data_IF_417607375529
#
_entry.id   IF_417607375529
#
_cell.length_a   1.000
_cell.length_b   1.000
_cell.length_c   1.000
_cell.angle_alpha   90.00
_cell.angle_beta   90.00
_cell.angle_gamma   90.00
#
_symmetry.space_group_name_H-M   'P 1'
#
loop_
_entity.id
_entity.type
_entity.pdbx_description
1 polymer ?
#
# COMPACT_ATOMS: atom_id res chain seq x y z
N UNK A 1 -14.00 14.34 10.23
CA UNK A 1 -13.41 14.12 11.21
C UNK A 1 -13.52 12.04 10.95
N UNK A 2 -12.86 11.60 11.07
CA UNK A 2 -12.32 10.54 11.05
C UNK A 2 -12.66 9.46 12.00
N UNK A 3 -13.26 8.40 11.76
CA UNK A 3 -14.17 7.35 13.17
C UNK A 3 -13.05 6.03 13.18
N UNK A 4 -12.16 5.72 14.18
CA UNK A 4 -11.99 4.25 14.31
C UNK A 4 -13.09 3.69 15.59
N UNK A 5 -12.45 2.09 15.33
CA UNK A 5 -13.38 1.35 16.22
C UNK A 5 -12.20 0.36 16.76
N UNK A 6 -12.06 0.12 17.92
CA UNK A 6 -11.14 -0.83 18.57
C UNK A 6 -12.49 -1.38 19.37
N UNK A 7 -11.88 -3.16 19.84
CA UNK A 7 -12.79 -3.68 20.33
C UNK A 7 -11.90 -4.28 21.64
N UNK A 8 -12.42 -4.10 22.75
CA UNK A 8 -11.87 -4.67 24.45
C UNK A 8 -12.63 -5.85 24.69
N UNK A 9 -12.03 -7.21 24.49
CA UNK A 9 -12.91 -8.42 24.98
C UNK A 9 -12.35 -8.31 26.34
N UNK A 10 -13.56 -8.08 27.47
CA UNK A 10 -13.44 -8.11 28.85
C UNK A 10 -12.95 -9.31 29.39
N UNK A 11 -11.51 -9.73 30.39
CA UNK A 11 -11.37 -10.99 30.70
C UNK A 11 -12.21 -11.15 31.72
N UNK A 12 -12.95 -12.30 31.84
CA UNK A 12 -13.77 -13.05 32.83
C UNK A 12 -12.92 -13.21 34.07
N UNK A 13 -13.44 -12.72 35.31
CA UNK A 13 -12.91 -13.29 36.48
C UNK A 13 -13.52 -14.63 36.83
N UNK A 14 -12.69 -15.74 37.34
CA UNK A 14 -12.95 -16.38 38.16
C UNK A 14 -14.36 -16.37 39.37
N UNK A 15 -14.90 -17.17 39.43
CA UNK A 15 -15.69 -17.57 40.66
C UNK A 15 -17.33 -16.42 40.49
N UNK A 16 -17.85 -16.26 41.58
CA UNK A 16 -18.74 -15.51 41.51
C UNK A 16 -18.70 -13.83 40.66
N UNK A 17 -17.76 -13.24 40.81
CA UNK A 17 -17.62 -12.24 40.26
C UNK A 17 -17.51 -12.69 38.43
N UNK A 18 -17.37 -13.73 37.97
CA UNK A 18 -17.33 -13.91 36.49
C UNK A 18 -18.72 -14.09 36.54
N UNK A 19 -19.49 -14.42 37.02
CA UNK A 19 -21.12 -14.68 37.18
C UNK A 19 -21.72 -13.45 36.91
N UNK A 20 -21.21 -12.20 37.78
CA UNK A 20 -21.97 -11.12 37.58
C UNK A 20 -21.40 -9.98 36.62
N UNK A 21 -20.22 -10.57 35.88
CA UNK A 21 -19.59 -10.31 34.40
C UNK A 21 -19.83 -10.48 33.41
N UNK A 22 -20.98 -11.83 33.40
CA UNK A 22 -22.03 -12.49 32.60
C UNK A 22 -23.39 -11.07 32.20
N UNK A 23 -23.61 -10.71 33.42
CA UNK A 23 -24.61 -9.82 33.19
C UNK A 23 -24.69 -8.32 33.27
N UNK A 24 -23.04 -7.91 33.20
CA UNK A 24 -22.79 -6.21 32.29
C UNK A 24 -22.99 -6.28 30.66
N UNK A 25 -23.49 -4.95 30.91
CA UNK A 25 -23.66 -4.54 29.39
C UNK A 25 -22.42 -4.17 28.61
N UNK A 26 -22.32 -4.50 27.45
CA UNK A 26 -21.65 -3.95 26.60
C UNK A 26 -21.63 -1.93 26.48
N UNK A 27 -20.77 -2.03 26.69
CA UNK A 27 -20.18 -0.35 26.55
C UNK A 27 -19.10 0.38 25.18
N UNK A 28 -19.92 1.31 25.06
CA UNK A 28 -18.70 2.23 24.06
C UNK A 28 -17.94 3.21 24.89
N UNK A 29 -16.56 3.20 25.12
CA UNK A 29 -16.04 4.65 25.52
C UNK A 29 -15.57 5.38 24.25
N UNK A 30 -15.71 6.73 24.29
CA UNK A 30 -15.46 8.01 22.99
C UNK A 30 -14.45 8.50 23.45
N UNK A 31 -13.42 8.64 22.72
CA UNK A 31 -12.05 9.58 22.86
C UNK A 31 -11.90 10.42 21.71
N UNK A 32 -11.91 11.78 21.76
CA UNK A 32 -11.63 12.40 20.67
C UNK A 32 -9.98 12.96 20.53
N UNK A 33 -9.45 12.35 19.96
CA UNK A 33 -8.09 12.67 19.26
C UNK A 33 -7.58 13.69 18.53
N UNK A 34 -6.51 14.70 18.89
CA UNK A 34 -6.23 15.93 17.37
C UNK A 34 -5.12 15.45 17.49
N UNK A 35 -4.36 15.50 15.95
CA UNK A 35 -3.31 15.90 15.56
C UNK A 35 -2.79 16.87 14.12
N UNK A 36 -2.09 17.64 13.91
CA UNK A 36 -1.97 18.28 12.64
C UNK A 36 -3.20 19.12 12.19
N UNK A 37 -4.50 19.59 13.42
CA UNK A 37 -5.91 19.71 12.62
C UNK A 37 -6.74 18.47 12.12
N UNK A 38 -6.28 17.54 12.36
CA UNK A 38 -7.27 16.22 12.41
C UNK A 38 -8.08 15.93 13.12
N UNK A 39 -9.21 15.61 13.46
CA UNK A 39 -9.76 14.74 14.43
C UNK A 39 -10.00 13.47 14.40
N UNK A 40 -9.93 12.86 15.71
CA UNK A 40 -10.03 11.49 15.29
C UNK A 40 -10.64 11.04 16.39
N UNK A 41 -11.75 10.39 16.44
CA UNK A 41 -13.03 9.79 17.15
C UNK A 41 -12.79 8.47 17.66
N UNK A 42 -11.86 8.12 18.56
CA UNK A 42 -11.78 6.58 18.85
C UNK A 42 -13.07 6.16 19.82
N UNK A 43 -13.67 4.88 19.15
CA UNK A 43 -14.60 4.33 19.87
C UNK A 43 -13.86 2.85 20.12
N UNK A 44 -13.76 2.88 21.43
CA UNK A 44 -13.37 1.88 21.94
C UNK A 44 -14.48 0.84 22.81
N UNK A 45 -14.87 0.00 22.11
CA UNK A 45 -15.94 -1.15 22.37
C UNK A 45 -15.57 -2.01 23.42
N UNK A 46 -16.04 -2.08 24.84
CA UNK A 46 -15.76 -3.35 25.62
C UNK A 46 -17.45 -4.01 25.80
N UNK A 47 -16.48 -5.27 24.98
CA UNK A 47 -17.45 -6.53 25.42
C UNK A 47 -17.66 -7.30 26.40
N UNK A 48 -18.92 -7.96 27.19
CA UNK A 48 -18.59 -8.95 27.88
C UNK A 48 -19.21 -10.14 27.80
N UNK A 49 -19.71 -10.18 26.22
CA UNK A 49 -20.51 -11.10 25.54
C UNK A 49 -19.56 -11.85 25.05
N UNK A 50 -19.72 -13.06 24.59
CA UNK A 50 -19.30 -13.87 22.97
C UNK A 50 -19.19 -13.75 21.82
N UNK A 51 -19.94 -12.41 21.78
CA UNK A 51 -19.99 -12.01 20.10
C UNK A 51 -20.50 -9.92 20.25
N UNK A 52 -19.39 -9.26 19.93
CA UNK A 52 -20.03 -8.03 19.71
C UNK A 52 -21.13 -7.85 19.24
N UNK A 53 -21.84 -6.87 19.83
CA UNK A 53 -22.94 -6.47 19.30
C UNK A 53 -22.72 -5.17 18.96
N UNK A 54 -22.74 -4.57 17.33
CA UNK A 54 -22.68 -3.23 16.87
C UNK A 54 -24.00 -2.26 16.91
N UNK A 55 -25.02 -2.91 16.54
CA UNK A 55 -25.84 -2.17 16.18
C UNK A 55 -26.16 -0.96 17.08
N UNK A 56 -25.60 -1.10 18.45
CA UNK A 56 -25.87 0.18 19.48
C UNK A 56 -24.68 0.97 19.22
N UNK A 57 -23.59 0.72 18.44
CA UNK A 57 -22.98 2.21 18.07
C UNK A 57 -23.41 2.90 16.53
N UNK A 58 -24.41 2.45 16.09
CA UNK A 58 -24.68 2.99 15.03
C UNK A 58 -24.61 4.33 15.27
N UNK A 59 -25.50 4.97 16.65
CA UNK A 59 -25.64 6.40 16.67
C UNK A 59 -24.41 6.61 17.37
N UNK A 60 -23.35 6.26 17.98
CA UNK A 60 -22.05 7.02 18.14
C UNK A 60 -21.00 6.75 17.00
N UNK A 61 -21.51 6.20 15.83
CA UNK A 61 -20.51 6.29 15.01
C UNK A 61 -20.84 6.96 13.82
N UNK A 62 -22.41 7.33 13.64
CA UNK A 62 -23.01 8.65 12.61
C UNK A 62 -22.61 8.06 11.24
N UNK A 63 -22.38 8.84 10.04
CA UNK A 63 -22.59 9.15 8.95
C UNK A 63 -21.49 8.06 8.54
N UNK A 64 -20.00 8.04 9.71
CA UNK A 64 -18.93 7.46 9.19
C UNK A 64 -18.64 5.87 9.13
N UNK A 65 -20.60 5.09 9.17
CA UNK A 65 -20.60 3.60 9.25
C UNK A 65 -19.71 2.99 8.20
N UNK A 66 -19.68 3.74 6.73
CA UNK A 66 -19.09 3.22 5.47
C UNK A 66 -18.08 3.46 5.82
N UNK A 67 -16.86 3.27 6.30
CA UNK A 67 -15.63 3.73 6.61
C UNK A 67 -14.97 3.94 7.46
N UNK A 68 -15.28 2.91 8.55
CA UNK A 68 -15.09 2.52 9.69
C UNK A 68 -13.46 2.14 9.81
N UNK A 69 -12.20 3.06 10.49
CA UNK A 69 -11.03 2.91 10.46
C UNK A 69 -10.94 1.20 12.06
N UNK A 70 -10.56 0.27 11.57
CA UNK A 70 -10.62 -1.10 12.44
C UNK A 70 -9.92 -1.93 11.98
N UNK A 71 -9.24 -2.74 12.99
CA UNK A 71 -8.52 -4.23 12.59
C UNK A 71 -9.52 -5.20 11.56
N UNK A 72 -9.06 -5.89 10.86
CA UNK A 72 -9.40 -6.83 10.23
C UNK A 72 -9.63 -8.01 11.04
N UNK A 73 -9.14 -8.08 12.15
CA UNK A 73 -9.98 -8.88 12.79
C UNK A 73 -11.36 -8.48 13.58
N UNK A 74 -12.00 -7.69 13.48
CA UNK A 74 -13.49 -7.12 13.76
C UNK A 74 -14.37 -7.72 12.21
N UNK A 75 -15.10 -8.40 12.46
CA UNK A 75 -16.18 -8.71 11.58
C UNK A 75 -17.30 -8.23 11.85
N UNK A 76 -17.69 -7.68 11.03
CA UNK A 76 -18.95 -7.45 10.55
C UNK A 76 -19.91 -8.10 10.37
N UNK A 77 -21.26 -8.33 10.54
CA UNK A 77 -22.18 -9.17 9.23
C UNK A 77 -22.57 -8.50 8.25
N UNK A 78 -22.95 -9.38 7.45
CA UNK A 78 -23.28 -9.00 6.45
C UNK A 78 -24.08 -7.98 6.25
N UNK A 79 -25.15 -8.10 6.69
CA UNK A 79 -26.10 -7.21 6.69
C UNK A 79 -26.28 -5.56 7.71
N UNK A 80 -24.78 -5.64 8.04
CA UNK A 80 -24.67 -5.00 8.90
C UNK A 80 -24.23 -3.44 7.66
N UNK A 81 -24.65 -2.40 8.66
CA UNK A 81 -24.61 -1.12 7.88
C UNK A 81 -23.20 -0.65 7.53
N UNK A 82 -22.48 -1.32 8.82
CA UNK A 82 -20.90 -0.69 9.23
C UNK A 82 -19.86 -1.60 8.07
N UNK A 83 -19.06 -0.72 7.09
CA UNK A 83 -17.45 -1.38 6.42
C UNK A 83 -16.35 -0.62 6.97
N UNK A 84 -15.48 -1.44 6.49
CA UNK A 84 -14.43 -1.34 7.17
C UNK A 84 -13.84 -0.29 5.75
N UNK A 85 -13.02 0.25 6.19
CA UNK A 85 -12.34 1.54 5.28
C UNK A 85 -11.14 0.68 5.07
N UNK A 86 -10.93 0.35 3.60
CA UNK A 86 -10.26 -0.38 2.65
C UNK A 86 -10.08 0.73 1.33
N UNK A 87 -8.72 0.95 1.48
CA UNK A 87 -7.70 1.85 0.48
C UNK A 87 -6.21 1.14 -0.10
N UNK A 88 -5.94 1.34 -0.82
CA UNK A 88 -4.78 1.41 -1.79
C UNK A 88 -3.54 2.41 -2.08
N UNK A 89 -4.60 3.29 -2.12
CA UNK A 89 -3.70 4.61 -3.00
C UNK A 89 -2.29 4.92 -2.46
N UNK A 90 -2.29 4.67 -0.77
CA UNK A 90 -1.12 5.19 -0.03
C UNK A 90 -0.15 4.31 -0.31
N UNK A 91 -0.35 2.57 -0.25
CA UNK A 91 0.70 1.68 -0.27
C UNK A 91 0.88 1.70 -2.16
N UNK A 92 -0.02 2.31 -2.81
CA UNK A 92 0.64 2.62 -3.82
C UNK A 92 1.78 3.62 -4.02
N UNK A 93 1.08 4.42 -3.39
CA UNK A 93 2.38 5.56 -3.57
C UNK A 93 3.40 5.31 -2.72
N UNK A 94 3.70 4.17 -1.52
CA UNK A 94 4.64 3.45 -1.18
C UNK A 94 5.88 2.74 -1.94
N UNK A 95 5.05 1.51 -2.83
CA UNK A 95 5.52 1.28 -4.04
C UNK A 95 5.83 2.41 -5.49
N UNK A 96 5.41 2.93 -5.16
CA UNK A 96 5.49 4.07 -6.59
C UNK A 96 6.91 5.32 -5.83
N UNK A 97 7.03 5.75 -5.01
CA UNK A 97 8.11 6.37 -4.31
C UNK A 97 9.22 5.47 -3.75
N UNK A 98 9.34 4.03 -3.41
CA UNK A 98 10.47 3.60 -2.96
C UNK A 98 11.06 3.18 -4.42
N UNK A 99 10.51 2.37 -5.94
CA UNK A 99 10.83 2.62 -7.09
C UNK A 99 11.54 3.67 -7.25
N UNK A 100 11.25 5.00 -7.93
CA UNK A 100 11.64 6.36 -7.88
C UNK A 100 13.21 6.76 -7.14
N UNK A 101 13.09 6.49 -5.49
CA UNK A 101 14.31 5.99 -4.98
C UNK A 101 15.09 5.22 -5.24
N UNK A 102 14.82 3.97 -5.65
CA UNK A 102 16.06 3.37 -5.95
C UNK A 102 16.12 3.77 -7.53
N UNK A 103 15.74 4.05 -8.30
CA UNK A 103 16.53 4.90 -9.60
C UNK A 103 17.37 6.31 -9.29
N UNK A 104 16.63 6.48 -8.47
CA UNK A 104 17.79 7.83 -7.99
C UNK A 104 19.02 7.38 -7.60
N UNK A 105 19.01 6.60 -7.04
CA UNK A 105 20.74 5.81 -6.08
C UNK A 105 21.16 5.11 -7.84
N UNK A 106 20.62 4.84 -8.94
CA UNK A 106 21.39 4.06 -9.96
C UNK A 106 22.21 5.14 -10.79
N UNK A 107 23.63 4.64 -10.66
CA UNK A 107 24.58 4.92 -12.33
C UNK A 107 24.43 4.49 -13.42
N UNK A 108 23.36 3.22 -13.45
CA UNK A 108 23.39 2.05 -14.74
C UNK A 108 21.93 2.87 -15.38
N UNK A 109 21.62 3.73 -15.31
CA UNK A 109 20.25 4.09 -15.59
C UNK A 109 20.03 3.86 -17.27
N UNK A 110 21.31 4.39 -18.50
CA UNK A 110 21.37 4.93 -19.69
C UNK A 110 20.62 3.11 -20.78
N UNK A 111 20.83 2.11 -19.80
CA UNK A 111 20.58 0.73 -20.19
C UNK A 111 19.73 -0.03 -19.60
N UNK A 112 18.86 0.56 -18.97
CA UNK A 112 17.53 0.14 -17.87
C UNK A 112 16.36 -0.02 -18.49
N UNK A 113 15.72 -1.06 -18.57
CA UNK A 113 14.59 -1.30 -18.50
C UNK A 113 13.76 -1.25 -17.73
N UNK A 114 12.36 -0.73 -18.00
CA UNK A 114 11.30 -0.47 -16.63
C UNK A 114 10.44 -0.75 -17.10
N UNK A 115 9.86 -1.40 -16.63
CA UNK A 115 7.96 -2.06 -16.84
C UNK A 115 7.21 -1.54 -15.81
N UNK A 116 5.90 -0.50 -16.17
CA UNK A 116 5.15 0.10 -15.47
C UNK A 116 3.86 -1.50 -15.68
N UNK A 117 3.24 -1.82 -14.65
CA UNK A 117 1.99 -2.62 -14.40
C UNK A 117 1.71 -1.81 -14.08
N UNK A 118 0.08 -0.79 -14.66
CA UNK A 118 -0.76 -0.49 -14.18
C UNK A 118 -2.07 -0.50 -15.09
N UNK A 119 -3.00 -1.80 -14.52
CA UNK A 119 -3.83 -2.22 -15.48
C UNK A 119 -5.13 -1.06 -15.47
N UNK A 120 -5.39 -0.33 -14.64
CA UNK A 120 -6.48 0.51 -14.64
C UNK A 120 -5.84 1.91 -14.88
N UNK A 121 -4.87 1.95 -15.36
CA UNK A 121 -4.25 3.97 -15.26
C UNK A 121 -4.26 4.42 -14.34
N UNK A 122 -4.30 4.43 -12.90
CA UNK A 122 -4.65 5.08 -12.08
C UNK A 122 -3.48 5.82 -11.55
N UNK A 123 -1.91 5.38 -12.01
CA UNK A 123 -0.47 5.64 -11.37
C UNK A 123 -0.04 6.30 -12.80
N UNK A 124 -0.57 6.91 -13.72
CA UNK A 124 -0.44 7.78 -15.09
C UNK A 124 0.42 8.42 -14.16
N UNK A 125 0.10 9.37 -13.94
CA UNK A 125 1.21 10.51 -13.22
C UNK A 125 2.72 10.03 -12.85
N UNK A 126 2.86 8.91 -12.36
CA UNK A 126 3.84 8.44 -12.02
C UNK A 126 4.95 8.13 -13.69
N UNK A 127 4.07 8.03 -14.78
CA UNK A 127 5.39 7.99 -16.01
C UNK A 127 6.29 9.15 -16.08
N UNK A 128 6.39 10.50 -16.21
CA UNK A 128 7.06 11.56 -16.38
C UNK A 128 8.90 11.84 -14.89
N UNK A 129 8.10 10.59 -13.77
CA UNK A 129 9.48 10.74 -13.02
C UNK A 129 9.89 9.64 -13.23
N UNK A 130 9.66 8.59 -14.08
CA UNK A 130 10.46 7.36 -14.13
C UNK A 130 11.07 7.64 -15.30
N UNK A 131 10.36 7.99 -16.58
CA UNK A 131 11.41 8.64 -17.89
C UNK A 131 12.08 9.38 -17.50
N UNK A 132 12.81 10.30 -16.49
CA UNK A 132 13.75 11.00 -15.72
C UNK A 132 15.03 10.10 -15.74
N UNK A 133 15.04 8.53 -15.70
CA UNK A 133 15.86 8.12 -15.14
C UNK A 133 16.17 6.54 -16.54
N UNK A 134 15.32 6.70 -17.04
CA UNK A 134 15.38 5.67 -18.20
C UNK A 134 14.07 6.34 -19.38
N UNK A 135 14.85 5.73 -20.75
CA UNK A 135 14.02 6.15 -21.78
C UNK A 135 13.47 5.10 -22.42
N UNK A 136 13.80 3.93 -21.76
CA UNK A 136 13.28 2.24 -22.00
C UNK A 136 11.98 1.82 -21.12
N UNK A 137 11.18 2.53 -21.14
CA UNK A 137 10.01 2.47 -20.35
C UNK A 137 8.37 1.60 -21.36
N UNK A 138 8.32 1.02 -20.58
CA UNK A 138 6.78 0.39 -21.18
C UNK A 138 5.88 -0.26 -19.95
N UNK A 139 4.91 0.50 -20.36
CA UNK A 139 3.52 0.50 -19.79
C UNK A 139 2.30 -0.40 -19.72
N UNK A 140 2.62 -1.27 -19.41
CA UNK A 140 1.07 -2.46 -19.27
C UNK A 140 0.01 -2.32 -18.78
N UNK A 141 -0.96 -2.16 -19.50
CA UNK A 141 -2.76 -0.84 -19.20
C UNK A 141 -3.68 -1.66 -19.87
N UNK A 142 -4.67 -1.68 -19.26
CA UNK A 142 -5.99 -2.00 -20.29
C UNK A 142 -6.55 -0.71 -20.70
N UNK A 143 -6.18 0.43 -19.94
CA UNK A 143 -6.54 1.95 -20.14
C UNK A 143 -5.44 2.68 -20.35
N UNK A 144 -4.79 2.56 -22.23
CA UNK A 144 -3.71 3.41 -22.87
C UNK A 144 -4.12 5.20 -22.95
N UNK A 145 -5.35 5.28 -22.97
CA UNK A 145 -5.64 6.94 -22.85
C UNK A 145 -5.15 6.92 -21.55
N UNK A 146 -5.25 6.77 -20.38
CA UNK A 146 -4.96 7.31 -19.05
C UNK A 146 -3.67 7.90 -19.22
N UNK A 147 -2.53 7.16 -20.20
CA UNK A 147 -1.01 7.30 -20.39
C UNK A 147 -1.38 8.88 -21.53
N UNK A 148 -2.05 9.05 -22.55
CA UNK A 148 -1.48 9.99 -23.48
C UNK A 148 -0.83 11.43 -23.20
N UNK A 149 -1.76 12.01 -21.74
CA UNK A 149 -1.36 13.23 -21.69
C UNK A 149 0.07 13.44 -21.06
N UNK A 150 -0.02 12.28 -20.36
CA UNK A 150 1.73 12.10 -19.05
C UNK A 150 2.95 11.42 -20.61
N UNK A 151 2.40 10.79 -21.82
CA UNK A 151 3.25 10.66 -22.75
C UNK A 151 3.60 12.15 -23.20
N UNK A 152 2.83 13.24 -24.49
CA UNK A 152 2.89 13.99 -24.74
C UNK A 152 3.68 15.01 -23.69
N UNK A 153 3.23 14.85 -22.18
CA UNK A 153 4.15 16.32 -21.65
C UNK A 153 5.77 15.26 -21.39
N UNK A 154 6.12 14.34 -21.53
CA UNK A 154 7.23 13.31 -21.71
C UNK A 154 8.25 13.96 -22.56
N UNK A 155 7.37 13.61 -23.86
CA UNK A 155 7.83 14.04 -24.94
C UNK A 155 8.02 15.16 -25.31
N UNK A 156 7.22 16.24 -25.43
CA UNK A 156 7.38 17.71 -25.10
C UNK A 156 8.83 18.14 -24.19
N UNK A 157 9.11 17.66 -23.07
CA UNK A 157 10.17 18.01 -21.85
C UNK A 157 11.24 17.15 -22.43
N UNK A 158 11.45 16.08 -22.69
CA UNK A 158 12.58 15.02 -22.50
C UNK A 158 12.91 14.91 -24.05
N UNK A 159 12.05 14.54 -25.32
CA UNK A 159 12.12 14.16 -26.78
C UNK A 159 11.98 12.89 -26.54
N UNK A 160 11.16 12.24 -25.80
CA UNK A 160 10.95 10.60 -25.77
C UNK A 160 9.71 9.94 -25.21
N UNK A 161 9.22 8.95 -25.46
CA UNK A 161 8.01 8.86 -24.90
C UNK A 161 8.11 7.12 -24.56
N UNK A 162 7.17 6.68 -23.74
CA UNK A 162 6.87 5.43 -23.02
C UNK A 162 5.96 4.62 -24.68
N UNK A 163 6.39 3.04 -24.39
CA UNK A 163 5.44 2.28 -24.78
C UNK A 163 4.35 1.63 -24.19
N UNK A 164 3.31 2.11 -24.76
CA UNK A 164 1.96 1.33 -23.84
C UNK A 164 1.28 0.40 -24.67
N UNK A 165 1.29 -0.29 -24.39
CA UNK A 165 0.62 -1.35 -24.28
C UNK A 165 -0.26 -2.25 -23.62
N UNK A 166 -1.07 -3.38 -23.70
CA UNK A 166 -1.81 -4.53 -23.23
C UNK A 166 -1.05 -6.01 -23.17
N UNK A 167 -0.44 -6.14 -23.69
CA UNK A 167 0.84 -7.29 -23.77
C UNK A 167 1.42 -7.76 -22.69
N UNK A 168 1.46 -8.30 -21.34
CA UNK A 168 2.29 -8.68 -20.69
C UNK A 168 3.91 -8.93 -20.94
N UNK A 169 3.71 -9.28 -22.04
CA UNK A 169 5.27 -10.37 -22.91
C UNK A 169 6.31 -9.48 -22.81
N UNK A 170 5.99 -7.94 -22.94
CA UNK A 170 6.52 -6.65 -23.28
C UNK A 170 7.42 -6.38 -21.87
N UNK A 171 6.88 -7.31 -20.85
CA UNK A 171 7.67 -7.22 -19.46
C UNK A 171 8.96 -7.77 -19.10
N UNK A 172 8.77 -8.86 -20.15
CA UNK A 172 9.71 -10.35 -20.09
C UNK A 172 11.57 -9.77 -19.41
N UNK A 173 11.16 -8.77 -20.49
CA UNK A 173 13.05 -8.18 -20.49
C UNK A 173 13.12 -6.72 -19.70
N UNK A 174 12.38 -6.60 -19.03
CA UNK A 174 12.75 -5.31 -17.74
C UNK A 174 13.47 -5.75 -16.78
N UNK A 175 14.38 -5.08 -16.55
CA UNK A 175 15.18 -5.05 -15.00
C UNK A 175 14.44 -4.85 -13.81
N UNK A 176 13.76 -3.81 -13.88
CA UNK A 176 12.59 -3.22 -12.78
C UNK A 176 11.37 -3.17 -13.69
N UNK A 177 10.30 -3.77 -12.52
CA UNK A 177 8.87 -3.99 -12.96
C UNK A 177 8.19 -3.10 -11.77
N UNK A 178 7.33 -1.88 -12.09
CA UNK A 178 6.82 -1.43 -11.03
C UNK A 178 5.31 -1.78 -11.11
N UNK A 179 4.84 -2.49 -10.26
CA UNK A 179 2.87 -1.94 -10.13
C UNK A 179 2.52 -1.78 -9.31
N UNK A 180 2.13 -0.71 -9.11
CA UNK A 180 1.40 -0.05 -7.76
C UNK A 180 0.02 -0.31 -7.92
N UNK A 181 -0.30 -1.29 -7.97
CA UNK A 181 -1.70 -2.15 -7.87
C UNK A 181 -0.81 -3.78 -7.39
N UNK A 182 -2.10 -4.95 -7.15
CA UNK A 182 -1.65 -6.13 -6.40
C UNK A 182 -1.46 -6.47 -8.05
N UNK A 183 -0.74 -7.79 -8.23
CA UNK A 183 -0.49 -8.53 -9.36
C UNK A 183 -1.62 -9.57 -9.13
N UNK A 184 -2.59 -9.92 -10.02
CA UNK A 184 -3.55 -10.98 -9.86
C UNK A 184 -3.17 -12.26 -10.99
N UNK A 185 -3.06 -11.57 -11.95
CA UNK A 185 -2.44 -12.74 -13.36
C UNK A 185 -1.16 -12.95 -13.47
N UNK A 186 -0.44 -14.13 -13.67
CA UNK A 186 0.73 -14.21 -13.95
C UNK A 186 1.14 -13.71 -15.19
N UNK A 187 2.79 -13.02 -15.51
CA UNK A 187 3.20 -12.80 -16.61
C UNK A 187 4.68 -13.12 -16.37
N UNK A 188 5.20 -13.07 -18.06
CA UNK A 188 6.77 -13.56 -18.06
C UNK A 188 7.39 -12.37 -17.24
N UNK A 189 8.38 -13.12 -17.03
CA UNK A 189 9.60 -11.86 -16.08
C UNK A 189 10.92 -13.01 -15.88
N UNK A 190 11.94 -12.42 -15.90
CA UNK A 190 13.08 -12.44 -15.85
C UNK A 190 13.70 -13.08 -14.44
N UNK A 191 14.34 -14.06 -13.95
CA UNK A 191 14.79 -14.24 -13.05
C UNK A 191 16.00 -13.42 -12.06
N UNK A 192 16.52 -12.50 -13.46
CA UNK A 192 17.07 -10.82 -12.74
C UNK A 192 16.54 -10.13 -12.63
N UNK A 193 14.92 -9.91 -13.02
CA UNK A 193 14.05 -8.44 -12.42
C UNK A 193 13.59 -8.48 -11.13
N UNK A 194 13.95 -7.50 -11.04
CA UNK A 194 13.16 -6.93 -9.60
C UNK A 194 11.77 -6.00 -9.92
N UNK A 195 10.90 -7.00 -9.07
CA UNK A 195 9.34 -6.48 -9.20
C UNK A 195 8.92 -6.05 -7.69
N UNK A 196 8.64 -4.61 -7.81
CA UNK A 196 8.09 -3.54 -6.27
C UNK A 196 5.97 -3.96 -6.62
N UNK A 197 5.29 -4.63 -6.02
CA UNK A 197 4.37 -4.23 -6.35
C UNK A 197 3.41 -4.03 -4.99
N UNK A 198 2.10 -3.38 -5.15
CA UNK A 198 1.37 -3.37 -3.98
C UNK A 198 0.73 -4.85 -3.53
N UNK A 199 1.20 -5.16 -2.03
CA UNK A 199 0.65 -6.16 -1.53
C UNK A 199 0.72 -7.59 -2.27
N UNK A 200 0.50 -8.57 -1.48
CA UNK A 200 1.20 -9.96 -2.14
C UNK A 200 0.57 -10.41 -2.87
N UNK A 201 1.16 -10.57 -4.27
CA UNK A 201 1.10 -10.97 -5.78
C UNK A 201 0.09 -12.60 -5.32
N UNK A 202 -1.14 -12.83 -6.09
CA UNK A 202 -1.89 -13.68 -6.02
C UNK A 202 -1.14 -14.79 -6.89
N UNK A 203 -0.37 -14.29 -8.31
CA UNK A 203 -0.38 -14.82 -9.24
C UNK A 203 1.80 -15.36 -8.92
N UNK A 204 2.07 -16.38 -9.52
CA UNK A 204 3.07 -16.99 -9.55
C UNK A 204 4.22 -15.84 -10.12
N UNK A 205 5.35 -15.17 -9.84
CA UNK A 205 6.08 -14.44 -10.76
C UNK A 205 7.46 -15.51 -10.67
N UNK A 206 8.46 -14.61 -11.86
CA UNK A 206 9.95 -14.97 -11.62
C UNK A 206 10.33 -13.72 -11.28
N UNK A 207 11.36 -14.02 -10.63
CA UNK A 207 12.24 -12.44 -10.43
C UNK A 207 12.31 -12.72 -8.84
N UNK A 208 12.72 -11.72 -7.80
CA UNK A 208 12.59 -10.80 -6.78
C UNK A 208 11.36 -10.02 -6.74
N UNK A 209 10.24 -10.52 -5.52
CA UNK A 209 9.29 -9.78 -5.73
C UNK A 209 9.26 -9.35 -3.63
N UNK A 210 9.10 -8.01 -4.07
CA UNK A 210 8.57 -7.49 -2.68
C UNK A 210 7.84 -6.63 -3.11
N UNK A 211 6.64 -6.48 -1.59
CA UNK A 211 5.23 -6.11 -1.64
C UNK A 211 5.10 -5.29 -0.65
N UNK A 212 5.36 -5.84 0.37
CA UNK A 212 5.39 -5.26 1.94
C UNK A 212 6.52 -3.87 2.34
N UNK A 213 5.98 -2.65 2.68
CA UNK A 213 6.48 -1.17 2.87
C UNK A 213 6.43 -0.75 3.99
N UNK A 214 7.84 -0.24 4.62
CA UNK A 214 7.76 0.10 5.84
C UNK A 214 8.65 1.45 5.74
N UNK A 215 7.83 2.24 6.63
CA UNK A 215 8.18 3.75 7.26
C UNK A 215 8.27 4.06 8.24
N UNK A 216 8.50 4.79 8.60
CA UNK A 216 8.24 5.60 9.54
C UNK A 216 7.14 6.62 9.69
N UNK A 217 6.29 6.58 10.63
CA UNK A 217 5.45 7.73 10.52
C UNK A 217 5.84 8.84 11.42
N UNK A 218 5.28 10.05 10.16
CA UNK A 218 5.01 11.17 10.68
C UNK A 218 5.19 11.41 11.72
N UNK A 219 5.89 12.07 12.60
CA UNK A 219 5.83 13.02 14.02
C UNK A 219 4.11 13.65 13.96
N UNK A 220 3.72 13.49 15.27
CA UNK A 220 2.33 13.90 15.89
C UNK A 220 1.33 13.03 15.35
N UNK A 221 1.11 12.44 14.31
CA UNK A 221 -0.05 11.07 14.09
C UNK A 221 0.28 9.75 15.01
N UNK A 222 1.59 9.89 15.43
CA UNK A 222 1.27 8.58 16.34
C UNK A 222 0.73 8.73 18.27
N UNK A 223 0.78 10.00 18.16
CA UNK A 223 -0.30 10.21 19.21
C UNK A 223 -1.58 9.96 19.36
N UNK A 224 -2.07 9.74 18.17
CA UNK A 224 -3.73 9.57 17.55
C UNK A 224 -4.41 8.18 17.08
N UNK A 225 -2.92 7.59 16.85
CA UNK A 225 -2.73 6.06 16.34
C UNK A 225 -3.45 5.11 17.54
N UNK A 226 -4.58 4.40 17.45
CA UNK A 226 -4.92 3.57 18.39
C UNK A 226 -4.05 2.27 18.10
N UNK A 227 -3.07 1.67 18.93
CA UNK A 227 -2.26 0.59 19.16
C UNK A 227 -2.74 -0.57 18.45
N UNK A 228 -4.15 -0.84 18.54
CA UNK A 228 -4.90 -2.46 17.88
C UNK A 228 -4.48 -2.20 16.10
N UNK A 229 -4.02 -1.14 15.80
CA UNK A 229 -3.92 -0.72 14.03
C UNK A 229 -2.47 -0.71 13.61
N UNK A 230 -2.37 -1.93 12.70
CA UNK A 230 -1.14 -1.04 11.71
C UNK A 230 -0.79 0.03 11.34
N UNK A 231 0.29 0.58 11.23
CA UNK A 231 0.86 2.13 10.68
C UNK A 231 0.22 2.21 9.07
N UNK A 232 0.68 1.41 8.24
CA UNK A 232 0.28 1.36 6.96
C UNK A 232 -1.19 1.88 6.75
N UNK A 233 -2.04 0.80 7.23
CA UNK A 233 -3.89 0.82 7.08
C UNK A 233 -4.23 1.91 7.78
N UNK A 234 -3.35 2.55 8.76
CA UNK A 234 -3.91 3.76 9.85
C UNK A 234 -3.56 5.00 8.97
N UNK A 235 -2.16 4.85 8.28
CA UNK A 235 -1.81 6.29 7.15
C UNK A 235 -2.91 6.06 6.17
N UNK A 236 -3.01 5.14 5.79
CA UNK A 236 -4.00 5.23 4.39
C UNK A 236 -5.08 5.58 4.82
N UNK A 237 -6.16 5.50 6.25
CA UNK A 237 -7.16 6.38 5.97
C UNK A 237 -6.69 7.76 6.56
N UNK A 238 -5.78 8.17 6.86
CA UNK A 238 -5.11 9.48 6.82
C UNK A 238 -4.78 10.17 5.80
N UNK A 239 -4.16 9.48 5.14
CA UNK A 239 -4.24 10.30 3.55
C UNK A 239 -5.40 10.17 3.14
N UNK A 240 -6.06 8.75 2.76
CA UNK A 240 -7.67 9.45 1.81
C UNK A 240 -8.63 9.78 2.22
N UNK A 241 -8.78 9.50 3.67
CA UNK A 241 -10.31 10.67 4.47
C UNK A 241 -9.91 11.40 5.02
N UNK A 242 -8.55 11.38 5.40
CA UNK A 242 -8.06 12.95 6.30
C UNK A 242 -7.51 14.22 5.35
N UNK A 243 -7.41 13.73 4.25
CA UNK A 243 -6.94 14.34 3.30
C UNK A 243 -5.47 14.72 3.57
N UNK A 244 -4.69 13.89 4.12
CA UNK A 244 -3.41 14.33 4.47
C UNK A 244 -2.26 14.00 3.43
N UNK A 245 -2.46 14.92 2.10
CA UNK A 245 -1.70 14.54 1.22
C UNK A 245 -0.16 14.64 1.16
N UNK A 246 0.17 15.60 2.18
CA UNK A 246 1.57 15.15 2.52
C UNK A 246 2.05 14.02 2.94
N UNK A 247 1.30 12.94 2.88
CA UNK A 247 1.66 11.33 3.25
C UNK A 247 2.04 10.63 1.95
N UNK A 248 1.55 11.30 0.91
CA UNK A 248 2.00 10.88 -0.41
C UNK A 248 3.10 10.84 -0.87
N UNK A 249 4.16 11.61 -0.01
CA UNK A 249 5.57 12.15 -0.53
C UNK A 249 6.70 10.98 0.51
N UNK A 250 5.87 9.69 1.45
CA UNK A 250 7.01 9.06 2.31
C UNK A 250 7.48 8.14 0.87
N UNK A 251 9.21 8.42 1.66
CA UNK A 251 9.65 7.24 0.96
C UNK A 251 9.74 5.86 1.99
N UNK A 252 9.69 4.57 1.82
CA UNK A 252 9.93 3.60 2.45
C UNK A 252 11.16 3.06 3.02
N UNK A 253 11.81 3.16 4.12
CA UNK A 253 12.90 2.57 4.62
C UNK A 253 13.32 1.23 4.58
N UNK A 254 12.82 0.60 4.96
CA UNK A 254 12.69 -0.95 4.18
C UNK A 254 10.84 -1.84 3.49
N UNK A 255 11.46 -2.55 2.70
CA UNK A 255 10.81 -3.90 2.10
C UNK A 255 10.57 -5.08 2.50
N UNK A 256 9.62 -5.89 2.04
CA UNK A 256 9.72 -7.56 2.75
C UNK A 256 8.96 -8.18 1.21
N UNK A 257 9.65 -9.18 1.36
CA UNK A 257 8.76 -9.99 0.31
C UNK A 257 8.43 -11.42 1.19
N UNK A 258 8.31 -12.77 0.64
CA UNK A 258 8.24 -14.04 1.29
C UNK A 258 8.71 -14.23 2.37
N UNK A 259 9.89 -14.48 2.12
CA UNK A 259 10.85 -14.71 2.84
C UNK A 259 11.70 -14.07 3.56
N UNK A 260 12.13 -12.98 2.96
CA UNK A 260 13.02 -11.37 3.45
C UNK A 260 12.64 -10.07 4.16
N UNK A 261 13.59 -9.41 5.14
CA UNK A 261 13.09 -8.39 4.96
C UNK A 261 14.10 -7.15 4.49
N UNK A 262 14.51 -6.74 3.43
CA UNK A 262 15.58 -5.30 3.57
C UNK A 262 15.55 -4.42 3.96
N UNK A 263 16.49 -3.40 3.93
CA UNK A 263 16.84 -2.20 3.93
C UNK A 263 16.52 -1.80 2.30
N UNK A 264 16.47 -0.27 2.02
CA UNK A 264 16.52 0.03 0.61
C UNK A 264 18.02 -0.26 0.42
N UNK A 265 18.88 0.03 1.25
CA UNK A 265 20.42 0.23 0.36
C UNK A 265 20.66 -1.26 0.38
N UNK A 266 20.46 -2.02 1.20
CA UNK A 266 20.55 -3.58 0.41
C UNK A 266 19.94 -4.40 -0.93
N UNK A 267 18.26 -3.53 -0.65
CA UNK A 267 17.42 -3.89 -1.89
C UNK A 267 18.20 -3.25 -3.11
N UNK A 268 18.84 -1.99 -2.90
CA UNK A 268 19.76 -1.81 -4.03
C UNK A 268 20.80 -2.31 -4.62
N UNK A 269 21.79 -2.90 -3.64
CA UNK A 269 22.91 -3.63 -3.93
C UNK A 269 22.39 -4.94 -4.78
N UNK A 270 21.27 -5.44 -4.00
CA UNK A 270 20.64 -6.90 -5.11
C UNK A 270 20.14 -6.30 -6.27
N UNK A 271 19.66 -5.33 -6.39
CA UNK A 271 18.58 -4.61 -7.74
C UNK A 271 19.97 -4.77 -8.94
N UNK A 272 21.39 -3.64 -8.08
CA UNK A 272 22.60 -3.45 -8.82
C UNK A 272 23.19 -5.17 -9.40
N UNK A 273 23.06 -6.04 -8.53
CA UNK A 273 23.49 -7.33 -8.77
C UNK A 273 22.74 -8.11 -9.69
N UNK A 274 21.57 -7.94 -10.14
CA UNK A 274 20.37 -8.50 -10.91
C UNK A 274 20.73 -7.98 -12.43
N UNK A 275 20.21 -6.88 -12.05
CA UNK A 275 21.03 -5.86 -13.27
C UNK A 275 22.48 -6.19 -14.08
N UNK A 276 23.73 -6.54 -13.11
CA UNK A 276 24.99 -6.94 -13.85
C UNK A 276 24.64 -8.31 -14.40
N UNK A 277 23.91 -9.19 -13.38
CA UNK A 277 23.62 -11.10 -14.10
C UNK A 277 22.89 -10.60 -15.65
N UNK A 278 21.95 -9.72 -15.60
CA UNK A 278 21.05 -9.69 -17.34
C UNK A 278 21.87 -8.97 -17.93
N UNK A 279 22.75 -8.03 -17.78
CA UNK A 279 23.73 -8.15 -18.59
C UNK A 279 25.13 -8.92 -19.14
N UNK A 280 25.87 -9.80 -18.64
CA UNK A 280 26.26 -11.13 -18.93
C UNK A 280 25.77 -12.02 -19.77
N UNK A 281 24.39 -12.20 -19.31
CA UNK A 281 24.05 -13.20 -20.06
C UNK A 281 23.15 -12.91 -21.53
N UNK A 282 23.22 -11.49 -21.82
CA UNK A 282 22.76 -10.92 -23.20
C UNK A 282 24.08 -10.68 -23.89
N UNK A 283 25.64 -10.76 -23.42
CA UNK A 283 26.75 -10.85 -24.16
C UNK A 283 26.98 -12.39 -24.68
N UNK A 284 26.25 -13.33 -23.89
CA UNK A 284 26.92 -14.73 -24.35
C UNK A 284 26.14 -15.14 -25.13
N UNK A 285 24.58 -14.86 -25.82
CA UNK A 285 24.29 -14.99 -27.06
C UNK A 285 24.09 -14.19 -27.73
#
# INVERSE_FOLDING_TARGET
MLTALTVKKYERRKGIKGLADRLRRDRAVVKIKRARGLYLKHITYISYGRKPRFEKLEKIVGDSKNRIICSPKIKFESDSKFKRFENSDFSARLCTNLAIYLLSMCDFTEKLKIGIYDLDGRESEFLPYVMKYSSDVTVVTDCPDAYYDENELVMENMGACSVVTKRTEELEHCHLIIAPQTIEKTFSSNENTLILTNGRPKAELTGEVYYKYYFKMPNGFDRIKPQELETEYFCSALYSLGRQYSLGSIVPTMCSNFSATQTVKSLYAMFESLYKNSAKSADEN
#
